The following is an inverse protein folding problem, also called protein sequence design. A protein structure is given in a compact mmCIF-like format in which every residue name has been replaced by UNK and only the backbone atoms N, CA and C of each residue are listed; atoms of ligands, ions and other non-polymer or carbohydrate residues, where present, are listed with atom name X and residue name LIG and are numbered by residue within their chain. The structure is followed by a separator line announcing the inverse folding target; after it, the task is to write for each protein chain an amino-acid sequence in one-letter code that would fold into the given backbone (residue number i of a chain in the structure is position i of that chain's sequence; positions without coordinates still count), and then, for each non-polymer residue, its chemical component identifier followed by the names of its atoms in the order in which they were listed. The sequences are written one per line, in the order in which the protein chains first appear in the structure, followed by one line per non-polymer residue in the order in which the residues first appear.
data_IF_498399946877
#
_entry.id   IF_498399946877
#
_cell.length_a   1.000
_cell.length_b   1.000
_cell.length_c   1.000
_cell.angle_alpha   90.00
_cell.angle_beta   90.00
_cell.angle_gamma   90.00
#
_symmetry.space_group_name_H-M   'P 1'
#
loop_
_entity.id
_entity.type
_entity.pdbx_description
1 polymer ?
#
# COMPACT_ATOMS: atom_id res chain seq x y z
N UNK A 1 -32.58 -42.10 -2.16
CA UNK A 1 -31.20 -42.27 -2.29
C UNK A 1 -30.49 -41.74 -3.14
N UNK A 2 -30.87 -41.51 -4.57
CA UNK A 2 -30.49 -40.58 -5.71
C UNK A 2 -29.96 -39.05 -5.02
N UNK A 3 -31.71 -38.25 -4.88
CA UNK A 3 -31.44 -37.16 -4.72
C UNK A 3 -30.56 -36.46 -3.84
N UNK A 4 -30.28 -37.48 -2.42
CA UNK A 4 -29.44 -37.17 -1.39
C UNK A 4 -27.60 -37.17 -2.02
N UNK A 5 -27.13 -38.22 -3.36
CA UNK A 5 -26.00 -37.97 -4.22
C UNK A 5 -26.02 -37.07 -4.85
N UNK A 6 -26.78 -36.64 -5.42
CA UNK A 6 -26.92 -35.59 -6.24
C UNK A 6 -26.90 -34.11 -5.23
N UNK A 7 -27.20 -33.88 -4.18
CA UNK A 7 -27.21 -32.64 -3.35
C UNK A 7 -25.75 -32.78 -2.81
N UNK A 8 -24.89 -33.55 -2.04
CA UNK A 8 -23.80 -34.06 -1.94
C UNK A 8 -22.81 -33.48 -2.82
N UNK A 9 -23.04 -33.96 -4.04
CA UNK A 9 -22.27 -33.69 -5.44
C UNK A 9 -22.58 -32.17 -5.89
N UNK A 10 -23.09 -31.72 -5.51
CA UNK A 10 -23.29 -30.29 -6.47
C UNK A 10 -22.43 -29.52 -5.31
N UNK A 11 -23.19 -29.67 -3.91
CA UNK A 11 -22.30 -28.90 -2.78
C UNK A 11 -20.61 -29.00 -2.48
N UNK A 12 -20.36 -30.07 -3.49
CA UNK A 12 -18.99 -30.31 -3.04
C UNK A 12 -18.18 -29.81 -4.33
N UNK A 13 -18.89 -29.93 -5.43
CA UNK A 13 -18.56 -29.29 -6.90
C UNK A 13 -18.49 -27.84 -6.28
N UNK A 14 -19.31 -26.94 -5.88
CA UNK A 14 -19.11 -25.74 -5.08
C UNK A 14 -18.19 -25.54 -4.23
N UNK A 15 -17.90 -25.88 -3.63
CA UNK A 15 -17.19 -25.92 -2.53
C UNK A 15 -15.77 -25.54 -3.29
N UNK A 16 -15.41 -27.05 -4.53
CA UNK A 16 -14.44 -26.95 -4.88
C UNK A 16 -13.58 -25.69 -5.88
N UNK A 17 -14.68 -25.44 -6.40
CA UNK A 17 -14.78 -24.40 -7.39
C UNK A 17 -14.51 -22.82 -6.58
N UNK A 18 -15.12 -22.78 -5.06
CA UNK A 18 -15.12 -21.50 -4.67
C UNK A 18 -13.39 -21.66 -4.00
N UNK A 19 -13.00 -23.02 -3.22
CA UNK A 19 -11.61 -22.84 -3.25
C UNK A 19 -10.24 -22.42 -4.39
N UNK A 20 -10.65 -22.95 -5.18
CA UNK A 20 -10.02 -22.43 -6.47
C UNK A 20 -9.77 -20.71 -7.04
N UNK A 21 -11.11 -20.34 -6.60
CA UNK A 21 -11.46 -19.36 -7.05
C UNK A 21 -10.10 -18.09 -5.55
N UNK A 22 -10.58 -18.53 -4.68
CA UNK A 22 -9.92 -17.75 -3.35
C UNK A 22 -8.45 -17.68 -3.91
N UNK A 23 -8.22 -19.35 -3.94
CA UNK A 23 -6.56 -19.67 -4.55
C UNK A 23 -6.43 -18.53 -5.56
N UNK A 24 -6.83 -18.94 -6.60
CA UNK A 24 -6.48 -17.62 -7.68
C UNK A 24 -6.28 -16.37 -7.52
N UNK A 25 -7.16 -15.52 -6.64
CA UNK A 25 -7.27 -14.43 -6.28
C UNK A 25 -6.11 -14.09 -5.50
N UNK A 26 -5.79 -15.19 -4.49
CA UNK A 26 -4.60 -14.55 -3.17
C UNK A 26 -3.44 -14.46 -3.84
N UNK A 27 -3.26 -15.31 -5.62
CA UNK A 27 -1.76 -14.89 -6.05
C UNK A 27 -1.28 -13.95 -6.75
N UNK A 28 -2.68 -13.83 -7.20
CA UNK A 28 -3.06 -12.58 -7.80
C UNK A 28 -2.49 -10.84 -7.19
N UNK A 29 -2.71 -11.53 -5.83
CA UNK A 29 -2.28 -10.37 -4.68
C UNK A 29 -1.00 -10.31 -4.90
N UNK A 30 -0.14 -11.46 -4.77
CA UNK A 30 1.31 -11.74 -4.16
C UNK A 30 2.22 -11.18 -5.79
N UNK A 31 1.58 -11.59 -7.00
CA UNK A 31 2.03 -10.93 -8.55
C UNK A 31 1.91 -9.72 -8.65
N UNK A 32 0.91 -8.52 -7.57
CA UNK A 32 0.69 -7.18 -7.64
C UNK A 32 2.04 -6.38 -6.37
N UNK A 33 1.89 -7.36 -5.89
CA UNK A 33 3.17 -6.69 -4.60
C UNK A 33 4.18 -6.30 -5.08
N UNK A 34 4.55 -7.74 -6.00
CA UNK A 34 6.11 -7.44 -7.06
C UNK A 34 5.98 -6.48 -7.59
N UNK A 35 4.63 -5.94 -8.59
CA UNK A 35 5.04 -4.97 -9.36
C UNK A 35 4.33 -3.26 -8.64
N UNK A 36 4.37 -3.76 -7.50
CA UNK A 36 3.96 -2.16 -6.51
C UNK A 36 5.36 -1.68 -6.46
N UNK A 37 6.63 -2.71 -5.99
CA UNK A 37 7.37 -2.28 -4.89
C UNK A 37 8.52 -1.71 -6.06
N UNK A 38 8.21 -2.41 -7.16
CA UNK A 38 9.09 -2.41 -8.59
C UNK A 38 8.89 -0.98 -9.05
N UNK A 39 7.36 -0.08 -9.10
CA UNK A 39 6.61 0.72 -9.28
C UNK A 39 7.55 1.77 -8.61
N UNK A 40 7.33 1.68 -7.27
CA UNK A 40 7.42 2.48 -6.35
C UNK A 40 9.16 2.97 -6.03
N UNK A 41 10.39 1.96 -5.98
CA UNK A 41 11.33 1.89 -6.46
C UNK A 41 11.95 2.67 -7.60
N UNK A 42 10.90 3.18 -8.70
CA UNK A 42 11.30 3.49 -10.06
C UNK A 42 10.39 4.93 -9.94
N UNK A 43 10.26 5.48 -8.31
CA UNK A 43 9.39 6.44 -8.46
C UNK A 43 7.93 7.05 -8.85
N UNK A 44 7.49 5.70 -9.68
CA UNK A 44 5.99 6.01 -10.49
C UNK A 44 5.47 6.07 -9.18
N UNK A 45 5.21 6.62 -8.25
CA UNK A 45 4.60 6.86 -6.88
C UNK A 45 2.93 6.52 -7.16
N UNK A 46 2.22 7.42 -8.49
CA UNK A 46 1.17 7.44 -8.88
C UNK A 46 0.65 5.84 -9.25
N UNK A 47 1.68 5.37 -9.89
CA UNK A 47 1.13 4.00 -10.61
C UNK A 47 0.94 2.51 -9.48
N UNK A 48 2.49 3.10 -8.28
CA UNK A 48 2.44 1.73 -7.78
C UNK A 48 1.22 2.02 -6.99
N UNK A 49 0.36 3.35 -6.04
CA UNK A 49 -0.40 3.41 -5.38
C UNK A 49 -1.95 2.77 -6.33
N UNK A 50 -2.05 2.67 -7.36
CA UNK A 50 -2.92 2.26 -7.92
C UNK A 50 -3.03 0.92 -8.02
N UNK A 51 -1.43 0.17 -7.96
CA UNK A 51 -1.07 -1.18 -7.88
C UNK A 51 -1.62 -1.79 -6.22
N UNK A 52 -1.22 -0.66 -5.56
CA UNK A 52 -1.58 -0.88 -3.58
C UNK A 52 -2.87 -0.95 -3.70
N UNK A 53 -3.81 -0.08 -4.25
CA UNK A 53 -5.62 0.25 -3.84
C UNK A 53 -5.60 -1.58 -4.19
N UNK A 54 -5.51 -2.37 -5.77
CA UNK A 54 -6.41 -3.32 -5.97
C UNK A 54 -5.71 -4.45 -5.27
N UNK A 55 -4.55 -4.37 -4.48
CA UNK A 55 -4.09 -5.51 -3.70
C UNK A 55 -5.46 -5.50 -2.74
N UNK A 56 -5.37 -4.13 -2.04
CA UNK A 56 -6.15 -4.37 -0.96
C UNK A 56 -7.70 -4.37 -1.09
N UNK A 57 -8.20 -4.24 -2.47
CA UNK A 57 -9.82 -4.52 -2.73
C UNK A 57 -9.81 -6.12 -2.88
N UNK A 58 -8.31 -6.70 -3.22
CA UNK A 58 -8.25 -8.44 -3.06
C UNK A 58 -7.90 -8.83 -1.66
N UNK A 59 -7.28 -8.51 -0.78
CA UNK A 59 -6.81 -8.83 0.58
C UNK A 59 -6.68 -7.40 1.43
N UNK A 60 -7.89 -7.07 2.14
CA UNK A 60 -7.71 -5.88 3.13
C UNK A 60 -7.08 -5.98 4.39
N UNK A 61 -5.50 -5.82 4.62
CA UNK A 61 -5.19 -6.46 5.24
C UNK A 61 -4.10 -5.39 6.07
N UNK A 62 -3.83 -5.30 7.15
CA UNK A 62 -2.90 -4.18 7.51
C UNK A 62 -1.65 -3.56 6.86
N UNK A 63 -0.99 -4.66 6.36
CA UNK A 63 0.45 -4.45 5.83
C UNK A 63 -0.04 -3.74 4.63
N UNK A 64 -1.26 -4.28 3.58
CA UNK A 64 -1.13 -3.69 2.93
C UNK A 64 -1.75 -2.24 2.47
N UNK A 65 -2.29 -1.85 3.94
CA UNK A 65 -2.46 -0.36 4.09
C UNK A 65 -1.53 0.27 4.38
N UNK A 66 -0.38 -0.43 5.12
CA UNK A 66 0.98 0.26 5.61
C UNK A 66 1.67 0.42 4.22
N UNK A 67 1.91 -0.20 3.38
CA UNK A 67 2.55 -0.21 2.03
C UNK A 67 1.67 1.02 1.42
N UNK A 68 0.78 1.20 1.53
CA UNK A 68 0.19 2.36 0.39
C UNK A 68 -0.29 3.28 1.41
N UNK A 69 0.20 3.48 2.67
CA UNK A 69 0.08 4.55 3.29
C UNK A 69 1.73 5.32 2.98
N UNK A 70 3.04 4.22 2.96
CA UNK A 70 4.43 4.86 2.94
C UNK A 70 3.92 5.40 1.53
N UNK A 71 4.12 4.82 0.56
CA UNK A 71 3.88 5.45 -1.14
C UNK A 71 3.05 6.45 -1.10
N UNK A 72 1.77 6.70 -0.20
CA UNK A 72 1.85 8.28 -0.09
C UNK A 72 2.85 8.94 0.74
N UNK A 73 3.26 8.50 1.68
CA UNK A 73 4.13 9.54 2.57
C UNK A 73 5.36 10.01 1.01
N UNK A 74 5.70 9.08 0.28
CA UNK A 74 7.27 9.33 -0.14
C UNK A 74 6.38 10.04 -1.88
N UNK A 75 4.93 10.09 -2.15
CA UNK A 75 4.42 11.15 -3.12
C UNK A 75 3.77 13.02 -2.49
N UNK A 76 4.43 12.76 -1.17
CA UNK A 76 3.92 13.80 0.15
C UNK A 76 2.74 14.10 0.40
N UNK A 77 1.56 13.05 -0.23
CA UNK A 77 -0.10 13.17 0.24
C UNK A 77 -0.12 12.74 1.59
N UNK A 78 0.28 13.15 2.68
CA UNK A 78 0.43 13.45 4.24
C UNK A 78 -1.11 12.94 4.76
N UNK A 79 -2.13 13.75 3.74
CA UNK A 79 -3.77 13.26 4.33
C UNK A 79 -4.15 11.79 3.95
N UNK A 80 -3.76 11.24 2.76
CA UNK A 80 -4.22 10.04 2.26
C UNK A 80 -3.33 8.80 3.09
N UNK A 81 -2.06 9.38 3.55
CA UNK A 81 -0.99 8.84 4.22
C UNK A 81 -1.78 7.99 5.68
N UNK A 82 -2.31 9.51 6.50
CA UNK A 82 -3.27 9.64 7.73
C UNK A 82 -4.27 8.53 7.51
N UNK A 83 -4.77 8.51 6.40
CA UNK A 83 -6.27 7.96 6.45
C UNK A 83 -6.22 5.96 6.18
N UNK A 84 -4.85 5.83 5.43
CA UNK A 84 -4.37 4.97 6.05
C UNK A 84 -4.30 3.89 7.43
N UNK A 85 -3.05 4.78 7.89
CA UNK A 85 -3.19 4.85 9.55
C UNK A 85 -4.67 4.51 10.34
N UNK A 86 -5.66 5.25 9.85
CA UNK A 86 -7.04 4.77 10.48
C UNK A 86 -7.35 3.05 10.08
N UNK A 87 -7.22 2.49 8.96
CA UNK A 87 -7.19 1.45 8.50
C UNK A 87 -6.60 0.53 9.52
N UNK A 88 -5.67 0.68 9.42
CA UNK A 88 -4.39 -0.19 9.85
C UNK A 88 -5.17 -0.43 11.20
N UNK A 89 -5.43 0.57 12.57
CA UNK A 89 -6.36 0.72 13.42
C UNK A 89 -7.71 0.15 13.75
N UNK A 90 -8.07 0.41 12.50
CA UNK A 90 -9.34 -0.72 12.69
C UNK A 90 -9.33 -2.46 12.57
N UNK A 91 -8.39 -2.62 11.88
CA UNK A 91 -7.49 -3.89 11.77
C UNK A 91 -7.32 -4.58 13.69
N UNK A 92 -7.06 -3.86 14.27
CA UNK A 92 -6.59 -3.94 15.95
C UNK A 92 -5.17 -4.23 15.84
N UNK A 93 -4.12 -3.46 14.94
CA UNK A 93 -2.65 -2.96 14.34
C UNK A 93 -1.90 -1.94 15.33
N UNK A 94 -2.34 -1.25 16.45
CA UNK A 94 -2.19 0.02 16.75
C UNK A 94 -0.89 0.21 16.47
N UNK A 95 0.29 -1.01 16.78
CA UNK A 95 1.98 -0.50 16.98
C UNK A 95 2.40 -0.77 15.07
N UNK A 96 1.57 -1.07 14.26
CA UNK A 96 1.99 -0.55 13.26
C UNK A 96 1.92 0.77 12.40
N UNK A 97 0.16 1.10 13.13
CA UNK A 97 -0.48 2.52 12.99
C UNK A 97 0.72 3.35 13.77
N UNK A 98 1.33 3.20 14.80
CA UNK A 98 2.66 4.03 15.38
C UNK A 98 3.34 4.02 14.55
N UNK A 99 3.86 3.17 14.25
CA UNK A 99 5.18 2.84 13.44
C UNK A 99 5.22 4.10 12.15
N UNK A 100 3.58 3.83 11.33
CA UNK A 100 3.46 4.59 10.07
C UNK A 100 3.32 5.97 10.54
N UNK A 101 2.42 6.48 11.41
CA UNK A 101 2.43 7.53 12.36
C UNK A 101 3.69 8.28 12.46
N UNK A 102 4.90 7.78 12.91
CA UNK A 102 5.81 7.86 13.19
C UNK A 102 6.72 8.48 12.26
N UNK A 103 6.89 7.82 11.13
CA UNK A 103 6.78 7.95 9.68
C UNK A 103 6.36 9.26 9.17
N UNK A 104 5.25 9.53 9.12
CA UNK A 104 4.39 10.70 8.84
C UNK A 104 5.13 11.49 9.49
N UNK A 105 5.17 11.97 10.65
CA UNK A 105 6.43 13.22 11.94
C UNK A 105 7.32 13.02 10.86
N UNK A 106 8.16 12.59 10.93
CA UNK A 106 9.55 12.58 10.42
C UNK A 106 9.60 13.29 9.06
N UNK A 107 8.58 12.34 8.26
CA UNK A 107 9.03 12.75 6.99
C UNK A 107 7.93 15.27 6.91
N UNK A 108 6.90 14.59 7.44
CA UNK A 108 6.57 16.37 7.88
C UNK A 108 7.97 17.19 8.44
N UNK A 109 8.65 16.60 8.99
CA UNK A 109 9.54 17.62 9.69
C UNK A 109 10.53 18.01 8.54
N UNK A 110 10.89 16.80 7.91
CA UNK A 110 12.14 16.91 6.90
C UNK A 110 11.66 17.61 5.71
N UNK A 111 10.31 18.30 5.54
CA UNK A 111 9.97 19.33 4.39
C UNK A 111 9.47 20.65 4.93
N UNK A 112 9.51 20.88 6.51
CA UNK A 112 9.29 21.89 6.95
C UNK A 112 11.45 22.36 7.04
N UNK A 113 11.49 21.46 7.21
CA UNK A 113 13.38 21.88 7.03
C UNK A 113 14.08 22.06 5.77
N UNK A 114 13.29 21.74 5.16
CA UNK A 114 13.46 21.34 3.26
C UNK A 114 12.68 23.27 3.13
N UNK A 115 11.92 23.81 3.66
CA UNK A 115 11.19 25.25 3.28
C UNK A 115 12.26 26.42 4.20
N UNK A 116 12.60 26.32 5.11
CA UNK A 116 13.31 27.55 5.87
C UNK A 116 14.52 27.76 6.46
N UNK A 117 15.79 26.78 5.76
CA UNK A 117 17.02 26.35 5.55
C UNK A 117 17.91 26.07 4.30
N UNK A 118 18.00 26.56 3.54
CA UNK A 118 19.15 26.39 3.04
C UNK A 118 20.66 27.23 3.35
N UNK A 119 21.22 27.02 4.55
CA UNK A 119 22.31 27.98 4.90
C UNK A 119 23.44 27.25 3.37
N UNK A 120 23.24 28.25 2.52
CA UNK A 120 24.38 28.47 1.54
C UNK A 120 24.17 27.64 0.36
N UNK A 121 22.96 28.07 -0.63
CA UNK A 121 23.58 28.67 -1.93
C UNK A 121 23.76 30.16 -2.34
N UNK A 122 25.55 30.07 -1.95
CA UNK A 122 25.99 31.29 -2.87
C UNK A 122 25.94 31.37 -4.24
N UNK A 123 25.62 32.32 -5.12
CA UNK A 123 25.81 32.47 -6.33
C UNK A 123 26.30 31.90 -6.75
N UNK A 124 26.64 31.07 -7.17
CA UNK A 124 28.58 30.60 -8.32
C UNK A 124 28.30 31.95 -9.45
N UNK A 125 28.68 32.80 -9.13
CA UNK A 125 29.23 34.12 -9.94
C UNK A 125 30.10 33.58 -11.17
N UNK A 126 29.53 33.27 -12.15
CA UNK A 126 30.52 32.83 -13.78
C UNK A 126 30.70 34.36 -14.53
N UNK A 127 31.79 34.71 -13.71
CA UNK A 127 32.43 35.91 -14.38
C UNK A 127 32.56 35.36 -15.71
N UNK A 128 32.28 35.52 -16.52
CA UNK A 128 32.23 35.63 -18.12
C UNK A 128 33.28 36.76 -18.66
N UNK A 129 34.83 36.14 -18.49
CA UNK A 129 35.82 37.03 -19.57
C UNK A 129 36.42 36.32 -20.46
#
# INVERSE_FOLDING_TARGET
MKDQIYSVRILTLCLVLALSSISCQKIEATLLSNKADRLHNAGKLDEAIKVYQRIIEIDPNPINHWDLGVAYLDKGDTENARRQIEKIKEHGDDKLAEQLETLLQKSGQAIQYSGKDLPGKSPLNFDKK
#
